data_IF_535395253840
#
_entry.id   IF_535395253840
#
_cell.length_a   1.000
_cell.length_b   1.000
_cell.length_c   1.000
_cell.angle_alpha   90.00
_cell.angle_beta   90.00
_cell.angle_gamma   90.00
#
_symmetry.space_group_name_H-M   'P 1'
#
loop_
_entity.id
_entity.type
_entity.pdbx_description
1 polymer ?
#
# COMPACT_ATOMS: atom_id res chain seq x y z
N UNK A 1 -11.93 -5.36 -5.87
CA UNK A 1 -11.97 -5.13 -4.69
C UNK A 1 -11.22 -3.88 -4.37
N UNK A 2 -11.89 -2.95 -3.32
CA UNK A 2 -11.02 -1.44 -3.21
C UNK A 2 -10.00 -1.77 -1.75
N UNK A 3 -8.96 -0.70 -1.63
CA UNK A 3 -8.48 -1.24 -0.22
C UNK A 3 -9.57 -0.71 0.71
N UNK A 4 -9.04 -1.08 1.71
CA UNK A 4 -9.78 -1.25 3.31
C UNK A 4 -9.22 0.35 3.97
N UNK A 5 -10.31 0.84 4.28
CA UNK A 5 -9.94 1.71 5.62
C UNK A 5 -9.36 1.12 6.16
N UNK A 6 -7.70 2.08 6.63
CA UNK A 6 -7.33 1.73 7.82
C UNK A 6 -5.57 1.26 6.86
N UNK A 7 -5.76 0.17 5.81
CA UNK A 7 -4.88 0.07 4.80
C UNK A 7 -3.60 0.85 4.58
N UNK A 8 -2.43 0.71 4.20
CA UNK A 8 -1.30 1.39 3.63
C UNK A 8 -1.33 1.06 2.44
N UNK A 9 -1.34 1.58 1.66
CA UNK A 9 -1.01 2.47 0.08
C UNK A 9 -0.04 3.03 -0.54
N UNK A 10 0.24 2.65 -1.51
CA UNK A 10 1.67 3.70 -2.31
C UNK A 10 0.96 4.35 -3.48
N UNK A 11 1.07 6.02 -3.35
CA UNK A 11 0.70 6.31 -3.82
C UNK A 11 1.85 7.16 -5.09
N UNK A 12 1.41 7.02 -6.60
CA UNK A 12 2.10 7.65 -7.88
C UNK A 12 1.83 9.11 -8.24
N UNK A 13 1.92 10.07 -8.11
CA UNK A 13 1.73 11.23 -8.48
C UNK A 13 2.48 11.70 -10.08
N UNK A 14 1.52 12.14 -10.34
CA UNK A 14 1.58 12.36 -12.00
C UNK A 14 1.88 13.75 -12.34
N UNK A 15 2.61 14.31 -11.40
CA UNK A 15 2.79 15.76 -11.51
C UNK A 15 4.47 15.85 -12.62
N UNK A 16 5.27 15.40 -12.84
CA UNK A 16 6.70 15.47 -13.46
C UNK A 16 6.49 13.72 -13.57
N UNK A 17 7.90 13.95 -14.73
CA UNK A 17 8.61 12.42 -15.36
C UNK A 17 10.19 12.34 -14.50
N UNK A 18 10.58 11.86 -13.34
CA UNK A 18 9.53 10.43 -13.29
C UNK A 18 8.45 10.56 -11.97
N UNK A 19 7.45 9.94 -11.79
CA UNK A 19 6.15 10.55 -10.70
C UNK A 19 6.71 10.14 -9.74
N UNK A 20 5.82 11.87 -8.60
CA UNK A 20 6.35 11.43 -7.15
C UNK A 20 5.72 10.07 -6.65
N UNK A 21 6.64 9.38 -5.86
CA UNK A 21 6.13 8.53 -5.19
C UNK A 21 6.31 8.33 -3.49
N UNK A 22 5.13 8.07 -2.75
CA UNK A 22 4.65 8.21 -1.26
C UNK A 22 3.70 7.21 -0.66
N UNK A 23 4.51 6.19 0.46
CA UNK A 23 3.41 5.28 1.34
C UNK A 23 1.89 6.78 1.57
N UNK A 24 1.23 6.21 2.00
CA UNK A 24 0.32 6.93 2.72
C UNK A 24 -0.81 5.49 3.55
N UNK A 25 -1.84 6.56 3.91
CA UNK A 25 -2.85 5.13 4.13
C UNK A 25 -4.71 5.70 3.79
N UNK A 26 -5.41 5.07 3.88
CA UNK A 26 -6.63 4.78 3.77
C UNK A 26 -7.12 5.57 5.14
N UNK A 27 -7.43 6.95 4.93
CA UNK A 27 -8.85 7.47 6.18
C UNK A 27 -10.14 7.05 6.27
N UNK A 28 -10.93 7.17 4.97
CA UNK A 28 -12.16 6.70 4.60
C UNK A 28 -11.82 6.20 3.33
N UNK A 29 -13.30 5.09 2.60
CA UNK A 29 -13.57 4.73 1.76
C UNK A 29 -15.03 4.85 1.92
N UNK A 30 -16.03 5.71 0.69
CA UNK A 30 -17.16 5.23 0.60
C UNK A 30 -17.61 4.91 -0.91
N UNK A 31 -18.95 4.67 -1.13
CA UNK A 31 -18.99 4.43 -2.63
C UNK A 31 -19.27 5.07 -3.50
N UNK A 32 -18.43 6.49 -3.46
CA UNK A 32 -18.18 7.42 -4.30
C UNK A 32 -17.13 8.31 -4.05
N UNK A 33 -16.72 7.91 -2.60
CA UNK A 33 -15.17 8.64 -2.46
C UNK A 33 -14.48 7.83 -1.70
N UNK A 34 -12.71 7.73 -2.13
CA UNK A 34 -11.17 7.59 -1.70
C UNK A 34 -10.55 8.26 -0.97
N UNK A 35 -10.52 8.52 0.24
CA UNK A 35 -9.82 9.27 1.23
C UNK A 35 -8.44 9.40 1.84
N UNK A 36 -7.20 9.79 1.27
CA UNK A 36 -6.09 8.89 2.08
C UNK A 36 -5.50 10.46 2.96
N UNK A 37 -4.44 9.82 3.64
CA UNK A 37 -3.58 11.05 4.47
C UNK A 37 -3.04 11.30 3.37
N UNK A 38 -2.87 13.04 3.46
CA UNK A 38 -1.99 13.97 2.44
C UNK A 38 -0.48 13.02 3.14
N UNK A 39 0.33 13.27 1.81
CA UNK A 39 1.87 13.05 2.34
C UNK A 39 2.29 14.20 3.01
N UNK A 40 3.23 13.65 4.12
CA UNK A 40 4.33 14.67 4.59
C UNK A 40 5.63 14.86 3.89
N UNK A 41 5.96 16.50 3.74
CA UNK A 41 6.97 16.58 2.79
C UNK A 41 7.50 18.10 4.36
N UNK A 42 8.96 17.52 5.03
CA UNK A 42 9.45 18.45 5.48
C UNK A 42 8.63 18.94 6.55
N UNK A 43 7.90 17.88 7.77
CA UNK A 43 6.97 17.82 8.21
C UNK A 43 5.85 18.98 7.94
N UNK A 44 5.33 18.83 6.83
CA UNK A 44 4.37 19.59 6.19
C UNK A 44 3.28 18.89 5.78
N UNK A 45 2.17 18.81 6.06
CA UNK A 45 1.02 17.58 4.98
C UNK A 45 1.07 19.00 3.87
N UNK A 46 0.85 18.36 2.37
CA UNK A 46 1.13 18.89 1.35
C UNK A 46 0.17 18.27 0.36
N UNK A 47 -0.83 19.71 -0.32
CA UNK A 47 -2.14 19.37 -1.16
C UNK A 47 -1.76 19.70 -2.41
N UNK A 48 -2.48 18.74 -3.70
CA UNK A 48 -1.90 18.76 -4.73
C UNK A 48 -3.53 19.68 -5.33
N UNK A 49 -3.31 20.24 -6.82
CA UNK A 49 -4.75 20.57 -7.08
C UNK A 49 -5.52 19.73 -7.63
N UNK A 50 -6.59 19.91 -7.44
CA UNK A 50 -8.21 19.03 -7.75
C UNK A 50 -7.66 18.45 -9.55
N UNK A 51 -8.22 17.45 -10.05
CA UNK A 51 -8.02 17.17 -11.29
C UNK A 51 -6.53 16.22 -11.55
N UNK A 52 -5.40 16.61 -10.75
CA UNK A 52 -3.82 16.05 -10.28
C UNK A 52 -4.07 14.46 -11.16
N UNK A 53 -3.40 13.78 -11.99
CA UNK A 53 -3.62 12.28 -11.74
C UNK A 53 -2.88 11.57 -10.67
N UNK A 54 -3.26 10.23 -10.29
CA UNK A 54 -2.76 9.81 -9.56
C UNK A 54 -2.91 8.09 -9.34
N UNK A 55 -1.98 7.57 -9.12
CA UNK A 55 -2.08 5.93 -8.95
C UNK A 55 -2.24 5.18 -7.74
N UNK A 56 -3.12 4.83 -7.34
CA UNK A 56 -2.79 3.74 -5.90
C UNK A 56 -2.41 2.86 -6.29
N UNK A 57 -1.76 1.84 -5.59
CA UNK A 57 -1.73 1.12 -4.93
C UNK A 57 -1.71 -0.17 -3.64
N UNK A 58 -2.65 -0.68 -3.89
CA UNK A 58 -2.66 -1.01 -2.24
C UNK A 58 -2.74 -2.86 -2.33
N UNK A 59 -2.12 -3.08 -1.52
CA UNK A 59 -1.67 -4.55 -0.98
C UNK A 59 -2.78 -5.27 -0.74
N UNK A 60 -2.89 -6.55 -1.03
CA UNK A 60 -3.92 -7.28 -0.60
C UNK A 60 -3.48 -8.78 -0.59
N UNK A 61 -4.43 -9.99 0.16
CA UNK A 61 -4.17 -10.87 0.00
C UNK A 61 -3.67 -11.72 -1.31
N UNK A 62 -4.50 -11.58 -2.02
CA UNK A 62 -4.44 -11.45 -4.10
C UNK A 62 -3.48 -11.12 -4.87
N UNK A 63 -2.56 -10.22 -4.22
CA UNK A 63 -1.46 -9.34 -5.24
C UNK A 63 -2.08 -8.00 -4.57
N UNK A 64 -1.58 -6.70 -5.61
CA UNK A 64 -1.41 -5.71 -5.48
C UNK A 64 -2.70 -5.44 -6.29
N UNK A 65 -3.94 -4.45 -5.52
CA UNK A 65 -5.04 -3.69 -6.18
C UNK A 65 -4.17 -2.00 -6.71
N UNK A 66 -4.48 -1.92 -8.08
CA UNK A 66 -4.13 -0.74 -8.32
C UNK A 66 -5.35 0.00 -9.16
N UNK A 67 -5.13 1.15 -8.72
CA UNK A 67 -6.50 2.41 -9.13
C UNK A 67 -5.66 3.67 -9.57
N UNK A 68 -6.23 4.22 -11.11
CA UNK A 68 -5.52 5.12 -11.94
C UNK A 68 -7.27 6.35 -11.68
N UNK A 69 -6.70 7.38 -10.45
CA UNK A 69 -7.90 8.04 -10.39
C UNK A 69 -7.45 9.74 -10.50
N UNK A 70 -8.22 11.19 -10.03
CA UNK A 70 -7.75 12.21 -9.72
C UNK A 70 -7.82 12.62 -8.48
N UNK A 71 -7.10 13.56 -7.94
CA UNK A 71 -7.30 14.11 -6.82
C UNK A 71 -8.84 14.94 -7.60
N UNK A 72 -10.08 14.87 -6.80
CA UNK A 72 -11.10 15.54 -6.49
C UNK A 72 -11.12 16.84 -5.33
N UNK A 73 -10.73 16.81 -4.28
CA UNK A 73 -10.24 17.88 -3.50
C UNK A 73 -9.15 17.73 -2.33
N UNK A 74 -8.66 18.65 -1.75
CA UNK A 74 -7.60 18.51 -0.50
C UNK A 74 -8.17 19.22 0.88
N UNK A 75 -8.85 18.05 1.65
CA UNK A 75 -9.51 18.61 2.87
C UNK A 75 -8.37 18.88 3.78
N UNK A 76 -9.08 19.69 4.59
CA UNK A 76 -8.46 20.15 6.06
C UNK A 76 -8.92 19.83 7.44
N UNK A 77 -10.06 19.68 7.44
CA UNK A 77 -11.32 20.12 8.90
C UNK A 77 -11.06 19.12 9.60
N UNK A 78 -10.26 17.80 9.58
CA UNK A 78 -9.67 16.86 10.44
C UNK A 78 -8.83 16.44 10.18
N UNK A 79 -7.41 17.11 9.35
CA UNK A 79 -6.16 17.06 9.19
C UNK A 79 -6.29 17.30 7.52
N UNK A 80 -5.13 17.28 6.65
CA UNK A 80 -4.69 17.41 5.46
C UNK A 80 -5.13 16.05 5.11
N UNK A 81 -6.45 15.65 4.51
CA UNK A 81 -6.27 14.02 3.18
C UNK A 81 -6.52 14.96 2.23
N UNK A 82 -6.16 13.78 1.41
CA UNK A 82 -7.03 13.64 -0.62
C UNK A 82 -7.72 13.01 -0.66
N UNK A 83 -9.19 13.80 -0.94
CA UNK A 83 -10.26 13.08 -1.36
C UNK A 83 -10.18 12.93 -2.96
N UNK A 84 -10.29 11.76 -3.25
CA UNK A 84 -9.86 11.10 -4.74
C UNK A 84 -11.34 10.90 -5.02
N UNK A 85 -11.77 11.38 -6.71
CA UNK A 85 -12.84 10.87 -7.42
C UNK A 85 -12.92 9.18 -7.42
N UNK A 86 -14.11 8.77 -7.30
CA UNK A 86 -14.49 6.97 -7.49
C UNK A 86 -13.37 6.68 -8.89
N UNK A 87 -12.76 5.74 -8.49
CA UNK A 87 -11.84 5.89 -9.92
C UNK A 87 -13.46 4.90 -11.14
N UNK A 88 -14.86 4.05 -10.16
CA UNK A 88 -15.29 3.13 -10.64
C UNK A 88 -14.58 1.74 -10.57
N UNK A 89 -15.82 0.85 -11.06
CA UNK A 89 -14.75 -0.90 -11.35
C UNK A 89 -13.92 -0.77 -12.42
N UNK A 90 -14.25 0.19 -13.31
CA UNK A 90 -13.35 -0.04 -14.90
C UNK A 90 -12.20 0.78 -14.64
N UNK A 91 -11.70 1.68 -13.32
CA UNK A 91 -10.31 2.07 -12.95
C UNK A 91 -9.41 1.12 -11.81
N UNK A 92 -10.05 -0.04 -11.85
CA UNK A 92 -9.10 -1.48 -10.82
C UNK A 92 -8.84 -2.54 -11.62
N UNK A 93 -7.35 -2.24 -11.30
CA UNK A 93 -6.63 -3.04 -12.22
C UNK A 93 -5.74 -4.13 -11.22
N UNK A 94 -6.04 -5.50 -11.20
CA UNK A 94 -5.43 -6.39 -10.59
C UNK A 94 -4.27 -7.03 -10.80
N UNK A 95 -2.92 -6.83 -10.06
CA UNK A 95 -1.93 -7.26 -10.79
C UNK A 95 -1.14 -8.33 -9.35
N UNK A 96 -1.09 -9.20 -9.64
CA UNK A 96 -0.05 -10.32 -9.05
C UNK A 96 1.24 -10.50 -9.17
N UNK A 97 1.69 -9.98 -8.67
CA UNK A 97 3.36 -9.91 -9.19
C UNK A 97 3.73 -11.69 -8.50
N UNK A 98 3.43 -12.12 -8.10
CA UNK A 98 3.74 -13.30 -7.34
C UNK A 98 3.66 -14.71 -8.50
N UNK A 99 4.51 -15.30 -8.97
CA UNK A 99 4.92 -16.55 -9.77
C UNK A 99 3.99 -17.62 -9.19
N UNK A 100 3.73 -17.65 -8.14
CA UNK A 100 3.21 -18.69 -7.42
C UNK A 100 2.49 -18.28 -5.99
N UNK A 101 1.79 -19.18 -5.93
CA UNK A 101 0.37 -19.03 -4.91
C UNK A 101 0.89 -19.38 -3.30
N UNK A 102 0.87 -18.61 -2.94
CA UNK A 102 1.23 -19.20 -1.09
C UNK A 102 -0.06 -19.64 -0.43
N UNK A 103 0.31 -20.69 0.48
CA UNK A 103 -0.80 -21.07 1.71
C UNK A 103 -0.22 -20.72 2.53
N UNK A 104 -1.31 -20.36 3.61
CA UNK A 104 -1.35 -19.93 4.81
C UNK A 104 -1.54 -21.45 5.88
N UNK A 105 -0.10 -20.55 6.81
CA UNK A 105 -0.06 -21.90 7.54
C UNK A 105 0.11 -21.43 9.15
N UNK A 106 0.07 -20.16 9.29
CA UNK A 106 -0.09 -19.24 11.01
C UNK A 106 0.10 -20.15 11.68
N UNK A 107 1.61 -20.67 11.76
CA UNK A 107 2.67 -21.80 12.89
C UNK A 107 3.39 -20.74 13.41
N UNK A 108 3.90 -21.25 15.02
CA UNK A 108 4.62 -21.25 15.44
C UNK A 108 6.06 -21.78 15.43
N UNK A 109 7.25 -21.08 14.57
CA UNK A 109 8.42 -21.44 14.55
C UNK A 109 9.56 -20.75 15.66
N UNK A 110 10.58 -21.29 15.23
CA UNK A 110 11.95 -20.49 16.03
C UNK A 110 12.91 -20.08 14.42
N UNK A 111 13.66 -18.93 14.01
CA UNK A 111 14.64 -18.78 13.42
C UNK A 111 15.95 -18.98 13.98
N UNK A 112 16.49 -18.87 13.37
CA UNK A 112 18.28 -18.72 13.97
C UNK A 112 19.33 -18.03 12.85
N UNK A 113 20.03 -17.04 12.50
CA UNK A 113 20.89 -16.14 11.76
C UNK A 113 22.39 -16.80 12.31
N UNK A 114 23.06 -17.12 10.99
CA UNK A 114 24.59 -17.48 11.19
C UNK A 114 25.33 -16.44 10.52
N UNK A 115 26.46 -15.96 11.13
CA UNK A 115 27.36 -15.45 10.09
C UNK A 115 28.19 -16.40 9.57
N UNK A 116 28.92 -15.95 8.51
CA UNK A 116 29.88 -16.68 7.58
C UNK A 116 31.04 -17.08 8.40
N UNK A 117 31.01 -18.27 8.29
CA UNK A 117 31.41 -19.07 8.88
C UNK A 117 30.99 -20.20 10.28
N UNK A 118 29.37 -19.83 10.33
CA UNK A 118 28.62 -20.96 10.77
C UNK A 118 28.25 -20.70 12.25
N UNK A 119 29.24 -19.71 12.48
CA UNK A 119 28.45 -19.30 13.95
C UNK A 119 27.05 -18.63 14.16
N UNK A 120 26.28 -19.32 15.31
CA UNK A 120 25.14 -18.91 15.63
C UNK A 120 25.55 -17.50 16.04
N UNK A 121 24.75 -16.17 15.54
CA UNK A 121 24.97 -15.19 16.01
C UNK A 121 22.88 -14.42 16.42
N UNK A 122 21.98 -15.17 16.10
CA UNK A 122 21.07 -14.83 16.93
C UNK A 122 20.41 -16.07 16.76
N UNK A 123 18.96 -16.26 17.73
CA UNK A 123 17.98 -17.05 17.41
C UNK A 123 16.64 -16.01 18.46
N UNK A 124 15.57 -16.72 17.63
CA UNK A 124 14.35 -16.60 18.88
C UNK A 124 12.86 -17.47 17.93
N UNK A 125 11.95 -16.93 18.67
CA UNK A 125 10.08 -17.26 18.13
C UNK A 125 10.10 -16.71 17.34
N UNK A 126 9.78 -17.12 16.18
CA UNK A 126 8.82 -16.37 15.05
C UNK A 126 7.27 -16.80 14.89
N UNK A 127 6.46 -16.21 13.98
CA UNK A 127 5.41 -16.31 13.76
C UNK A 127 4.98 -16.74 11.84
N UNK A 128 5.11 -18.09 11.40
CA UNK A 128 4.77 -17.79 10.06
C UNK A 128 3.77 -17.49 9.79
N UNK A 129 3.69 -16.95 8.67
CA UNK A 129 1.82 -16.37 8.48
C UNK A 129 1.68 -17.13 6.91
N UNK A 130 2.38 -17.49 6.18
CA UNK A 130 2.32 -17.88 4.89
C UNK A 130 3.76 -18.43 3.94
N UNK A 131 3.61 -19.32 2.99
CA UNK A 131 4.59 -20.20 2.42
C UNK A 131 4.49 -20.60 1.26
N UNK A 132 5.61 -20.40 0.10
CA UNK A 132 5.43 -21.32 -0.94
C UNK A 132 6.96 -21.92 -1.04
N UNK A 133 7.47 -22.30 -2.35
CA UNK A 133 8.29 -22.93 -3.08
C UNK A 133 9.49 -22.22 -3.06
N UNK A 134 9.07 -20.73 -3.32
CA UNK A 134 9.98 -19.90 -2.90
C UNK A 134 10.22 -18.98 -1.49
N UNK A 135 9.35 -19.53 -0.76
CA UNK A 135 10.15 -19.04 0.40
C UNK A 135 8.85 -18.53 1.49
N UNK A 136 9.19 -18.18 3.07
CA UNK A 136 7.95 -17.75 3.75
C UNK A 136 7.81 -16.08 4.19
#
# INVERSE_FOLDING_TARGET
>A
MLPKEGSRVTVEVYVRNPPVRFDSKVVSLSDHSLSIAAPMINGKKVGVPAGTPVRISAPTNNGIIQVNTTVDRVQSKSGVNWVLKDPGISGINHVDRRSLSRIRVDQSIRWSVFEEGGSKSGEGPMRLLNINSGGA
#
